data_IF_238306490366
#
_entry.id   IF_238306490366
#
_cell.length_a   1.000
_cell.length_b   1.000
_cell.length_c   1.000
_cell.angle_alpha   90.00
_cell.angle_beta   90.00
_cell.angle_gamma   90.00
#
_symmetry.space_group_name_H-M   'P 1'
#
loop_
_entity.id
_entity.type
_entity.pdbx_description
1 polymer ?
#
# COMPACT_ATOMS: atom_id res chain seq x y z
N UNK A 1 -7.29 24.28 -74.17
CA UNK A 1 -8.17 24.02 -73.13
C UNK A 1 -7.41 23.68 -71.77
N UNK A 2 -8.19 23.99 -70.82
CA UNK A 2 -7.88 24.10 -69.12
C UNK A 2 -7.47 22.57 -68.71
N UNK A 3 -6.24 22.29 -68.25
CA UNK A 3 -6.03 20.94 -67.75
C UNK A 3 -6.15 21.33 -65.83
N UNK A 4 -6.62 21.13 -65.39
CA UNK A 4 -6.79 21.13 -64.06
C UNK A 4 -6.22 20.17 -63.51
N UNK A 5 -5.19 20.15 -62.64
CA UNK A 5 -4.20 19.36 -62.04
C UNK A 5 -5.19 19.33 -60.68
N UNK A 6 -5.49 18.06 -60.69
CA UNK A 6 -6.42 17.67 -59.11
C UNK A 6 -4.81 17.14 -58.35
N UNK A 7 -4.50 17.54 -57.31
CA UNK A 7 -3.64 16.77 -55.75
C UNK A 7 -4.44 15.98 -55.27
N UNK A 8 -4.16 15.03 -55.54
CA UNK A 8 -5.02 14.07 -53.94
C UNK A 8 -4.22 13.93 -53.08
N UNK A 9 -4.83 14.92 -51.94
CA UNK A 9 -4.36 15.07 -50.21
C UNK A 9 -4.79 13.50 -50.20
N UNK A 10 -3.53 12.55 -50.00
CA UNK A 10 -3.71 11.28 -48.96
C UNK A 10 -3.87 11.70 -47.55
N UNK A 11 -5.02 11.59 -46.85
CA UNK A 11 -4.80 11.78 -45.41
C UNK A 11 -4.45 10.74 -44.48
N UNK A 12 -3.10 10.77 -44.23
CA UNK A 12 -2.50 9.96 -43.22
C UNK A 12 -3.27 9.56 -42.18
N UNK A 13 -4.21 8.77 -41.72
CA UNK A 13 -4.91 8.64 -40.11
C UNK A 13 -3.51 8.19 -39.52
N UNK A 14 -3.13 8.92 -38.73
CA UNK A 14 -2.06 8.29 -37.98
C UNK A 14 -3.05 7.86 -36.53
N UNK A 15 -3.48 6.69 -36.57
CA UNK A 15 -4.09 6.02 -35.07
C UNK A 15 -2.79 6.01 -34.16
N UNK A 16 -3.31 6.69 -33.54
CA UNK A 16 -2.75 6.75 -31.76
C UNK A 16 -2.62 5.49 -31.28
N UNK A 17 -2.09 4.97 -31.10
CA UNK A 17 -1.91 3.96 -29.57
C UNK A 17 -3.08 4.25 -28.70
N UNK A 18 -3.79 4.18 -28.36
CA UNK A 18 -5.03 4.66 -26.71
C UNK A 18 -4.17 3.58 -25.62
N UNK A 19 -3.38 4.25 -25.17
CA UNK A 19 -2.77 3.55 -23.94
C UNK A 19 -4.05 3.74 -22.90
N UNK A 20 -4.25 2.71 -22.59
CA UNK A 20 -5.37 2.49 -21.35
C UNK A 20 -4.55 3.11 -20.34
N UNK A 21 -4.71 3.90 -19.50
CA UNK A 21 -4.37 4.02 -18.50
C UNK A 21 -4.44 2.75 -17.32
N UNK A 22 -3.87 1.95 -16.58
CA UNK A 22 -3.93 1.41 -15.63
C UNK A 22 -4.82 2.07 -14.31
N UNK A 23 -5.30 0.89 -13.93
CA UNK A 23 -6.53 0.93 -12.99
C UNK A 23 -5.60 0.89 -11.56
N UNK A 24 -5.24 2.06 -10.98
CA UNK A 24 -4.70 2.03 -9.61
C UNK A 24 -5.61 2.46 -8.74
N UNK A 25 -5.45 1.20 -7.43
CA UNK A 25 -6.38 0.87 -6.41
C UNK A 25 -5.47 1.12 -5.58
N UNK A 26 -5.24 1.99 -4.37
CA UNK A 26 -4.48 1.95 -3.07
C UNK A 26 -5.16 0.62 -2.09
N UNK A 27 -4.21 -0.31 -1.92
CA UNK A 27 -4.92 -1.28 -0.85
C UNK A 27 -4.43 -0.96 0.61
N UNK A 28 -2.74 -0.33 0.89
CA UNK A 28 -2.73 -0.03 2.16
C UNK A 28 -1.53 1.28 2.28
N UNK A 29 -1.15 2.39 2.98
CA UNK A 29 0.04 3.56 3.18
C UNK A 29 1.23 3.37 2.54
N UNK A 30 1.64 1.71 1.89
CA UNK A 30 2.80 1.16 1.07
C UNK A 30 2.40 0.05 -0.39
N UNK A 31 1.09 -0.54 -0.13
CA UNK A 31 0.65 -1.17 -1.46
C UNK A 31 -0.13 -0.68 -2.50
N UNK A 32 0.02 -0.62 -3.66
CA UNK A 32 -0.79 -0.48 -4.70
C UNK A 32 -1.44 -1.80 -5.14
N UNK A 33 -2.57 -2.22 -5.83
CA UNK A 33 -2.82 -3.08 -6.78
C UNK A 33 -3.15 -2.21 -8.36
N UNK A 34 -2.66 -2.75 -8.99
CA UNK A 34 -2.24 -2.20 -10.28
C UNK A 34 -2.59 -3.16 -11.85
N UNK A 35 -4.27 -3.13 -11.77
CA UNK A 35 -4.62 -4.06 -13.02
C UNK A 35 -4.52 -5.39 -12.32
N UNK A 36 -5.14 -5.59 -11.36
CA UNK A 36 -4.94 -6.80 -10.34
C UNK A 36 -3.53 -7.23 -9.74
N UNK A 37 -2.59 -6.77 -10.19
CA UNK A 37 -1.00 -6.99 -9.71
C UNK A 37 -0.50 -6.10 -8.67
N UNK A 38 -0.79 -6.76 -7.52
CA UNK A 38 -0.59 -6.20 -6.28
C UNK A 38 1.35 -5.62 -6.24
N UNK A 39 1.32 -4.27 -6.05
CA UNK A 39 2.72 -3.98 -5.63
C UNK A 39 3.04 -3.62 -4.46
N UNK A 40 4.04 -4.04 -3.80
CA UNK A 40 4.29 -3.28 -2.16
C UNK A 40 5.70 -2.09 -3.10
N UNK A 41 5.19 -1.05 -2.16
CA UNK A 41 6.76 0.61 -2.34
C UNK A 41 7.81 -0.68 -1.75
N UNK A 42 8.84 -0.56 -2.71
CA UNK A 42 9.78 -0.75 -2.61
C UNK A 42 10.53 0.40 -1.28
N UNK A 43 11.66 -0.02 -1.17
CA UNK A 43 12.58 0.61 -0.21
C UNK A 43 11.66 1.39 1.15
N UNK A 44 10.11 1.43 1.70
CA UNK A 44 9.53 2.06 2.21
C UNK A 44 8.69 1.26 3.10
N UNK A 45 8.23 1.98 4.47
CA UNK A 45 7.10 1.57 5.35
C UNK A 45 6.32 1.94 5.95
N UNK A 46 5.05 2.06 5.31
CA UNK A 46 4.01 3.20 5.81
C UNK A 46 3.62 2.57 7.08
N UNK A 47 2.86 3.67 7.73
CA UNK A 47 1.51 3.44 9.25
C UNK A 47 0.74 2.23 9.02
N UNK A 48 0.76 1.49 9.78
CA UNK A 48 -0.80 0.57 9.29
C UNK A 48 -1.94 1.28 9.38
N UNK A 49 -2.70 0.84 8.59
CA UNK A 49 -4.22 1.27 8.44
C UNK A 49 -4.77 1.77 9.76
N UNK A 50 -4.69 1.28 11.00
CA UNK A 50 -5.38 1.24 12.37
C UNK A 50 -4.20 1.91 13.46
N UNK A 51 -3.03 2.57 12.61
CA UNK A 51 -2.22 3.15 13.88
C UNK A 51 -2.79 4.65 14.04
N UNK A 52 -2.45 5.10 15.03
CA UNK A 52 -2.16 6.61 15.26
C UNK A 52 -1.15 7.00 15.41
N UNK A 53 -0.77 8.26 15.51
CA UNK A 53 0.79 8.73 15.71
C UNK A 53 0.33 9.85 17.08
N UNK A 54 1.56 10.80 17.41
CA UNK A 54 1.31 11.37 17.95
C UNK A 54 1.14 12.87 17.39
N UNK A 55 0.13 14.10 18.62
CA UNK A 55 0.30 15.39 17.87
C UNK A 55 0.58 15.92 18.51
N UNK A 56 0.82 17.41 18.50
CA UNK A 56 0.83 18.56 19.91
C UNK A 56 -0.18 18.47 20.63
N UNK A 57 0.25 19.21 21.75
CA UNK A 57 -0.80 18.92 23.15
C UNK A 57 -1.56 17.71 23.42
N UNK A 58 -0.59 17.00 23.15
CA UNK A 58 -0.80 15.35 24.01
C UNK A 58 -1.95 14.52 23.38
N UNK A 59 -2.40 15.17 21.56
CA UNK A 59 -3.19 14.32 20.84
C UNK A 59 -2.58 13.58 20.13
N UNK A 60 -3.72 12.73 19.24
CA UNK A 60 -3.26 11.67 18.43
C UNK A 60 -3.91 11.95 17.13
N UNK A 61 -3.79 11.49 15.70
CA UNK A 61 -4.07 11.60 14.67
C UNK A 61 -3.97 10.53 13.82
N UNK A 62 -4.59 9.82 12.95
CA UNK A 62 -5.15 8.63 12.37
C UNK A 62 -4.28 9.00 11.21
N UNK A 63 -2.80 8.79 11.42
CA UNK A 63 -1.37 8.48 10.54
C UNK A 63 -1.28 7.60 9.64
N UNK A 64 -2.08 6.36 9.66
CA UNK A 64 -2.09 5.56 8.56
C UNK A 64 -2.94 5.54 7.55
N UNK A 65 -4.50 6.34 8.50
CA UNK A 65 -5.16 6.79 7.40
C UNK A 65 -4.79 7.78 6.84
N UNK A 66 -4.44 8.45 6.90
CA UNK A 66 -3.22 9.82 6.36
C UNK A 66 -2.52 8.98 4.89
N UNK A 67 -1.47 8.44 5.62
CA UNK A 67 -0.75 7.91 4.62
C UNK A 67 -1.41 7.17 3.20
N UNK A 68 -2.36 6.52 3.55
CA UNK A 68 -3.18 5.94 2.46
C UNK A 68 -4.02 6.82 1.76
N UNK A 69 -4.59 7.84 2.21
CA UNK A 69 -5.27 9.21 1.24
C UNK A 69 -3.74 9.47 1.01
N UNK A 70 -2.88 10.02 1.09
CA UNK A 70 -1.93 10.82 0.56
C UNK A 70 -1.59 9.90 -0.57
N UNK A 71 -1.10 8.59 -1.02
CA UNK A 71 -1.45 7.55 -1.74
C UNK A 71 -2.27 7.57 -2.26
N UNK A 72 -3.32 7.74 -2.70
CA UNK A 72 -4.67 8.06 -3.10
C UNK A 72 -4.68 8.69 -4.15
N UNK A 73 -3.92 10.62 -2.99
CA UNK A 73 -3.83 11.43 -3.65
C UNK A 73 -2.84 11.78 -5.05
N UNK A 74 -1.84 10.82 -4.84
CA UNK A 74 -0.41 10.75 -5.95
C UNK A 74 -1.23 9.58 -6.89
N UNK A 75 -1.97 8.60 -6.48
CA UNK A 75 -1.88 7.67 -8.19
C UNK A 75 -3.33 7.23 -8.48
N UNK A 76 -4.39 8.17 -7.95
CA UNK A 76 -6.12 8.22 -8.50
C UNK A 76 -5.78 9.24 -9.70
N UNK A 77 -6.52 8.79 -10.58
CA UNK A 77 -6.72 9.13 -11.98
C UNK A 77 -5.25 10.11 -12.70
N UNK A 78 -4.27 9.39 -12.38
CA UNK A 78 -3.21 9.49 -12.49
C UNK A 78 -2.51 8.22 -13.54
N UNK A 79 -1.48 8.23 -14.58
CA UNK A 79 -0.62 7.09 -15.28
C UNK A 79 0.21 6.87 -14.52
N UNK A 80 -0.15 5.25 -14.08
CA UNK A 80 1.00 5.02 -12.90
C UNK A 80 1.84 3.70 -13.25
N UNK A 81 3.09 3.86 -13.59
CA UNK A 81 4.00 3.10 -14.06
C UNK A 81 4.75 2.29 -12.50
N UNK A 82 5.17 1.14 -12.52
CA UNK A 82 5.84 0.83 -11.41
C UNK A 82 7.36 -0.03 -12.12
N UNK A 83 8.13 -0.09 -11.95
CA UNK A 83 9.30 -0.91 -12.15
C UNK A 83 9.47 -2.23 -11.36
N UNK A 84 9.13 -3.26 -11.83
CA UNK A 84 9.43 -4.26 -11.07
C UNK A 84 10.75 -4.65 -10.28
N UNK A 85 11.10 -4.77 -9.29
CA UNK A 85 12.11 -5.10 -8.44
C UNK A 85 12.42 -6.72 -7.63
N UNK A 86 11.89 -7.20 -7.88
CA UNK A 86 11.54 -9.03 -7.40
C UNK A 86 9.46 -8.94 -6.60
N UNK A 87 10.08 -10.08 -5.79
CA UNK A 87 8.35 -10.19 -5.00
C UNK A 87 9.10 -10.56 -3.57
N UNK A 88 8.27 -10.02 -2.98
CA UNK A 88 8.00 -10.39 -1.34
C UNK A 88 7.42 -11.98 -0.87
N UNK A 89 8.08 -12.34 0.48
CA UNK A 89 7.36 -13.72 0.47
C UNK A 89 5.64 -14.12 0.36
N UNK A 90 4.76 -13.18 0.20
CA UNK A 90 3.45 -12.89 0.41
C UNK A 90 3.41 -13.06 -1.40
N UNK A 91 4.25 -13.05 -2.29
CA UNK A 91 3.72 -12.72 -3.72
C UNK A 91 3.61 -11.66 -4.28
N UNK A 92 3.82 -10.48 -3.68
CA UNK A 92 3.97 -8.89 -4.01
C UNK A 92 5.04 -8.51 -4.75
N UNK A 93 4.47 -8.02 -5.87
CA UNK A 93 5.26 -7.55 -6.29
C UNK A 93 6.37 -6.20 -5.66
N UNK A 94 7.65 -6.42 -5.45
CA UNK A 94 7.94 -5.33 -4.91
C UNK A 94 8.50 -4.79 -6.53
N UNK A 95 8.42 -2.69 -6.24
CA UNK A 95 8.85 -1.85 -6.99
C UNK A 95 8.52 -0.52 -6.89
N UNK A 96 9.27 0.53 -7.63
CA UNK A 96 9.52 2.00 -7.61
C UNK A 96 8.31 1.98 -8.61
N UNK A 97 7.02 2.96 -8.07
CA UNK A 97 6.14 3.65 -9.01
C UNK A 97 6.13 5.02 -9.11
N UNK A 98 6.04 5.08 -10.68
CA UNK A 98 5.96 6.61 -10.64
C UNK A 98 4.27 7.21 -11.46
N UNK A 99 4.20 8.22 -10.98
CA UNK A 99 2.60 8.47 -11.33
C UNK A 99 2.62 9.96 -11.54
N UNK A 100 2.30 10.33 -12.63
CA UNK A 100 2.55 11.91 -13.25
C UNK A 100 3.77 12.61 -13.09
N UNK A 101 4.66 11.55 -13.23
CA UNK A 101 6.44 11.94 -13.32
C UNK A 101 7.06 12.13 -12.01
N UNK A 102 6.09 11.54 -11.02
CA UNK A 102 6.54 11.94 -9.66
C UNK A 102 7.05 10.07 -9.15
N UNK A 103 8.11 10.27 -8.89
CA UNK A 103 8.52 9.28 -7.83
C UNK A 103 7.46 9.13 -6.38
N UNK A 104 6.72 8.23 -6.47
CA UNK A 104 5.69 7.78 -5.42
C UNK A 104 6.39 7.63 -4.05
N UNK A 105 7.15 6.44 -4.48
CA UNK A 105 7.59 5.89 -3.35
C UNK A 105 9.08 7.21 -2.51
N UNK A 106 9.35 7.61 -3.18
CA UNK A 106 10.32 9.34 -2.74
C UNK A 106 8.82 10.10 -1.83
N UNK A 107 8.31 10.39 -2.58
CA UNK A 107 7.00 11.20 -2.28
C UNK A 107 6.72 11.25 -0.79
N UNK A 108 6.18 9.91 -0.69
CA UNK A 108 5.95 9.49 0.55
C UNK A 108 6.94 9.54 1.61
N UNK A 109 7.93 9.20 1.65
CA UNK A 109 8.68 9.34 2.36
C UNK A 109 9.25 10.92 2.60
N UNK A 110 9.66 11.59 1.90
CA UNK A 110 10.02 12.96 1.72
C UNK A 110 8.69 13.78 2.50
N UNK A 111 7.23 13.32 2.66
CA UNK A 111 6.34 14.08 2.99
C UNK A 111 5.91 13.34 4.62
N UNK A 112 7.29 12.40 5.08
CA UNK A 112 6.79 11.69 6.07
C UNK A 112 5.10 11.00 6.61
N UNK A 113 4.97 10.46 5.66
CA UNK A 113 3.56 9.23 5.25
C UNK A 113 4.47 8.05 5.62
N UNK A 114 5.67 7.91 5.29
CA UNK A 114 6.15 6.68 5.21
C UNK A 114 7.40 6.73 6.06
N UNK A 115 8.03 5.71 6.76
CA UNK A 115 9.73 5.78 7.21
C UNK A 115 10.15 4.92 5.81
N UNK A 116 11.57 4.95 5.89
CA UNK A 116 12.58 4.79 4.73
C UNK A 116 12.98 3.28 5.40
N UNK A 117 12.65 2.04 4.75
CA UNK A 117 12.98 0.70 5.06
C UNK A 117 14.08 0.22 5.55
N UNK A 118 14.96 0.68 5.83
CA UNK A 118 16.82 0.57 5.83
C UNK A 118 17.26 -0.47 5.80
N UNK A 119 16.25 -1.10 6.15
CA UNK A 119 17.00 -2.92 6.28
C UNK A 119 17.08 -3.73 5.10
N UNK A 120 15.87 -3.21 4.32
CA UNK A 120 16.04 -3.88 2.68
C UNK A 120 16.67 -2.68 1.22
N UNK A 121 16.87 -1.47 2.42
CA UNK A 121 17.19 -0.31 1.29
C UNK A 121 17.59 0.84 1.29
N UNK A 122 18.91 1.25 1.33
CA UNK A 122 19.30 3.36 1.80
C UNK A 122 18.56 4.32 0.45
N UNK A 123 18.31 3.93 -0.40
CA UNK A 123 17.18 4.96 -1.95
C UNK A 123 16.48 5.45 -1.12
N UNK A 124 16.15 6.01 0.10
CA UNK A 124 15.21 6.82 0.80
C UNK A 124 16.06 7.11 2.15
N UNK A 125 16.86 6.94 2.49
CA UNK A 125 17.25 7.43 3.98
C UNK A 125 17.35 8.73 4.27
N UNK A 126 17.78 9.21 2.75
CA UNK A 126 18.30 10.87 3.00
C UNK A 126 17.25 11.90 2.97
N UNK A 127 16.12 10.95 2.24
CA UNK A 127 15.05 11.62 2.35
C UNK A 127 14.14 11.66 3.54
N UNK A 128 14.28 10.40 4.45
CA UNK A 128 13.76 9.90 5.58
C UNK A 128 14.64 11.69 7.02
N UNK A 129 15.90 11.27 6.36
CA UNK A 129 16.56 12.21 7.22
C UNK A 129 16.16 13.74 7.21
N UNK A 130 16.04 14.43 6.07
CA UNK A 130 15.29 15.27 5.27
C UNK A 130 13.78 15.95 6.21
N UNK A 131 13.10 14.74 6.08
CA UNK A 131 11.51 14.53 6.56
C UNK A 131 12.02 14.62 7.86
N UNK A 132 12.70 14.01 8.84
CA UNK A 132 12.94 13.91 10.36
C UNK A 132 13.35 15.49 10.73
N UNK A 133 13.91 16.19 9.89
CA UNK A 133 14.68 17.41 10.15
C UNK A 133 13.86 18.40 10.42
N UNK A 134 12.79 18.22 9.13
CA UNK A 134 11.71 19.17 9.00
C UNK A 134 10.17 19.15 9.89
N UNK A 135 10.36 17.65 10.58
CA UNK A 135 9.31 17.66 11.49
C UNK A 135 8.06 16.87 10.45
N UNK A 136 8.21 16.65 9.56
CA UNK A 136 6.90 16.41 9.26
C UNK A 136 6.17 15.12 9.01
N UNK A 137 5.10 15.11 8.92
CA UNK A 137 4.15 13.76 9.19
C UNK A 137 4.63 12.94 10.35
N UNK A 138 4.94 11.21 10.22
CA UNK A 138 5.09 10.59 11.49
C UNK A 138 6.45 11.27 12.14
N UNK A 139 7.11 12.52 11.88
CA UNK A 139 8.55 13.18 12.44
C UNK A 139 7.85 14.47 13.39
N UNK A 140 6.80 14.40 13.13
CA UNK A 140 5.96 15.56 14.23
C UNK A 140 6.79 15.57 15.87
N UNK A 141 6.54 14.09 15.82
CA UNK A 141 6.44 13.77 17.34
C UNK A 141 7.35 11.87 17.04
N UNK A 142 8.35 12.08 18.26
CA UNK A 142 8.69 10.17 18.48
C UNK A 142 7.28 9.39 18.08
N UNK A 143 7.23 8.94 17.20
CA UNK A 143 6.08 7.86 16.28
C UNK A 143 6.87 6.41 16.38
N UNK A 144 6.37 5.70 17.03
CA UNK A 144 6.72 4.02 16.76
C UNK A 144 6.55 3.80 15.05
N UNK A 145 7.67 3.27 14.69
CA UNK A 145 7.74 2.65 13.27
C UNK A 145 6.86 1.70 13.10
N UNK A 146 6.14 1.39 11.53
CA UNK A 146 5.10 0.09 11.42
C UNK A 146 5.94 -1.22 12.25
N UNK A 147 6.65 -1.59 11.42
CA UNK A 147 7.61 -2.62 11.98
C UNK A 147 7.98 -3.07 13.44
N UNK A 148 7.76 -1.92 14.12
CA UNK A 148 7.40 -1.98 15.85
C UNK A 148 6.51 -2.57 16.21
N UNK A 149 5.57 -1.61 15.60
CA UNK A 149 3.66 -1.41 16.07
C UNK A 149 3.53 -2.75 15.30
N UNK A 150 3.70 -3.71 14.61
CA UNK A 150 3.02 -5.03 14.11
C UNK A 150 3.79 -5.88 14.89
N UNK A 151 5.29 -5.70 15.73
CA UNK A 151 5.57 -6.62 16.42
C UNK A 151 4.69 -6.52 17.60
N UNK A 152 4.93 -5.24 18.44
CA UNK A 152 3.87 -5.30 19.86
C UNK A 152 2.52 -5.86 19.58
N UNK A 153 1.32 -5.70 18.59
CA UNK A 153 0.54 -6.39 18.18
C UNK A 153 0.74 -7.67 18.44
N UNK A 154 1.42 -8.16 17.44
CA UNK A 154 1.75 -9.82 16.97
C UNK A 154 1.66 -10.57 18.62
N UNK A 155 2.55 -9.55 19.11
CA UNK A 155 3.19 -10.52 21.14
C UNK A 155 2.28 -10.43 21.77
N UNK A 156 1.42 -9.30 21.66
CA UNK A 156 -0.41 -9.10 22.39
C UNK A 156 -1.01 -10.35 21.44
N UNK A 157 -0.98 -10.30 20.71
CA UNK A 157 -2.17 -11.19 20.26
C UNK A 157 -2.19 -12.46 20.04
N UNK A 158 -1.07 -13.19 19.96
CA UNK A 158 -0.26 -14.42 20.17
C UNK A 158 -0.88 -14.95 21.16
N UNK A 159 -0.30 -14.49 22.50
CA UNK A 159 -0.80 -14.62 23.77
C UNK A 159 -2.20 -14.92 23.83
N UNK A 160 -3.23 -14.28 23.07
CA UNK A 160 -4.97 -14.69 22.95
C UNK A 160 -5.16 -15.85 22.06
N UNK A 161 -4.60 -15.43 21.27
CA UNK A 161 -4.87 -16.76 19.98
C UNK A 161 -4.55 -18.38 20.22
N UNK A 162 -5.81 -19.33 19.39
CA UNK A 162 -5.38 -20.52 19.32
C UNK A 162 -3.92 -21.14 18.92
N UNK A 163 -3.20 -21.89 19.60
CA UNK A 163 -1.73 -21.85 19.15
C UNK A 163 -0.79 -21.10 18.87
N UNK A 164 -1.17 -19.94 19.34
CA UNK A 164 -0.09 -18.32 18.93
C UNK A 164 -0.36 -17.77 17.17
N UNK A 165 -1.24 -18.46 17.36
CA UNK A 165 -1.37 -17.78 15.59
C UNK A 165 -2.85 -16.59 15.47
N UNK A 166 -1.91 -15.71 15.52
CA UNK A 166 -3.08 -14.38 15.82
C UNK A 166 -3.55 -13.78 14.70
N UNK A 167 -3.58 -14.34 13.20
CA UNK A 167 -4.11 -14.30 12.23
C UNK A 167 -5.43 -14.29 11.86
N UNK A 168 -6.88 -13.96 11.83
CA UNK A 168 -7.63 -13.88 11.79
C UNK A 168 -8.71 -13.83 10.55
N UNK A 169 -8.72 -15.17 9.88
CA UNK A 169 -9.23 -15.14 8.58
C UNK A 169 -10.87 -15.41 8.69
N UNK A 170 -11.39 -14.68 8.15
CA UNK A 170 -13.22 -14.65 7.92
C UNK A 170 -13.46 -14.47 6.95
N UNK A 171 -15.34 -15.46 6.59
CA UNK A 171 -15.54 -15.89 5.33
C UNK A 171 -17.14 -14.62 5.20
N UNK A 172 -16.78 -13.46 4.25
CA UNK A 172 -18.21 -12.90 4.12
C UNK A 172 -18.58 -12.52 2.41
N UNK A 173 -19.72 -11.93 2.51
CA UNK A 173 -20.03 -11.63 0.87
C UNK A 173 -19.29 -11.00 -0.02
N UNK A 174 -17.96 -10.47 0.88
CA UNK A 174 -16.87 -10.08 0.28
C UNK A 174 -15.71 -10.77 -0.14
N UNK A 175 -16.17 -11.73 0.31
CA UNK A 175 -14.90 -13.24 -0.02
C UNK A 175 -14.15 -13.60 1.18
N UNK A 176 -13.04 -14.42 0.99
CA UNK A 176 -12.12 -14.64 2.12
C UNK A 176 -11.22 -12.96 2.72
N UNK A 177 -11.49 -12.59 4.20
CA UNK A 177 -10.19 -11.95 4.18
C UNK A 177 -9.55 -12.21 5.53
N UNK A 178 -8.33 -11.75 5.53
CA UNK A 178 -7.34 -12.48 6.86
C UNK A 178 -7.47 -10.80 7.45
N UNK A 179 -7.43 -10.83 9.22
CA UNK A 179 -7.09 -9.56 9.57
C UNK A 179 -6.06 -9.99 10.80
N UNK A 180 -5.07 -9.10 10.14
CA UNK A 180 -3.50 -9.08 11.21
C UNK A 180 -4.33 -8.00 12.36
N UNK A 181 -3.09 -8.51 13.80
CA UNK A 181 -3.79 -7.95 14.93
C UNK A 181 -3.56 -6.35 14.96
N UNK A 182 -2.58 -5.64 13.79
CA UNK A 182 -2.62 -4.57 13.57
C UNK A 182 -3.68 -3.73 12.72
N UNK A 183 -4.58 -4.58 12.15
CA UNK A 183 -5.58 -4.13 11.51
C UNK A 183 -6.70 -3.43 12.16
N UNK A 184 -7.35 -2.42 11.73
CA UNK A 184 -8.88 -1.62 12.59
C UNK A 184 -10.05 -2.69 13.12
N UNK A 185 -9.92 -3.72 12.03
CA UNK A 185 -11.26 -4.87 11.89
C UNK A 185 -10.82 -6.02 12.68
N UNK A 186 -9.18 -6.03 13.69
CA UNK A 186 -9.13 -6.74 14.23
C UNK A 186 -10.01 -7.34 15.61
N UNK A 187 -10.78 -6.34 16.35
CA UNK A 187 -10.74 -6.96 17.48
C UNK A 187 -12.42 -7.49 17.35
N UNK A 188 -12.75 -6.82 16.33
CA UNK A 188 -14.18 -6.85 15.61
C UNK A 188 -14.79 -8.31 15.22
N UNK A 189 -13.56 -8.81 14.24
CA UNK A 189 -13.63 -9.87 13.77
C UNK A 189 -13.30 -10.91 14.34
N UNK A 190 -14.75 -12.04 14.49
CA UNK A 190 -14.80 -13.04 15.51
C UNK A 190 -14.97 -14.23 14.48
N UNK A 191 -14.24 -15.50 14.92
CA UNK A 191 -13.80 -16.75 13.98
C UNK A 191 -14.74 -17.65 14.23
N UNK A 192 -15.70 -18.09 13.14
CA UNK A 192 -16.73 -18.97 13.45
C UNK A 192 -15.94 -19.78 12.33
N UNK A 193 -15.76 -21.30 13.21
CA UNK A 193 -14.89 -22.43 12.24
C UNK A 193 -15.96 -23.17 11.61
N UNK A 194 -17.29 -23.20 12.13
CA UNK A 194 -18.31 -24.23 11.29
C UNK A 194 -18.42 -23.26 9.81
N UNK A 195 -18.03 -21.87 9.40
CA UNK A 195 -18.48 -21.53 8.16
C UNK A 195 -17.18 -21.64 7.59
N UNK A 196 -15.83 -22.68 7.98
CA UNK A 196 -14.29 -22.61 7.54
C UNK A 196 -13.73 -21.39 7.14
N UNK A 197 -13.99 -20.45 8.73
CA UNK A 197 -13.20 -19.28 9.02
C UNK A 197 -12.46 -19.55 10.11
N UNK A 198 -11.15 -19.25 10.54
CA UNK A 198 -9.95 -19.84 10.84
C UNK A 198 -9.00 -19.00 11.22
N UNK A 199 -7.78 -19.34 12.44
CA UNK A 199 -6.41 -18.72 12.13
C UNK A 199 -5.27 -18.98 11.91
N UNK A 200 -4.69 -17.95 11.71
CA UNK A 200 -3.07 -18.63 10.51
C UNK A 200 -1.81 -17.82 11.21
N UNK A 201 -0.87 -18.65 11.36
CA UNK A 201 0.26 -18.10 11.69
C UNK A 201 0.90 -17.10 11.26
N UNK A 202 0.72 -16.91 10.35
CA UNK A 202 1.52 -15.66 9.63
C UNK A 202 0.49 -15.33 7.93
N UNK A 203 0.95 -14.03 7.09
CA UNK A 203 -0.14 -13.94 6.15
C UNK A 203 0.32 -14.92 4.91
N UNK A 204 1.57 -15.72 4.54
CA UNK A 204 1.70 -16.17 3.90
C UNK A 204 0.88 -17.72 3.43
N UNK A 205 0.59 -18.34 4.63
CA UNK A 205 -0.79 -19.32 5.27
C UNK A 205 -2.15 -19.12 4.78
N UNK A 206 -2.59 -17.57 4.86
CA UNK A 206 -3.66 -16.73 4.61
C UNK A 206 -3.77 -16.91 3.06
N UNK A 207 -3.11 -16.30 2.79
CA UNK A 207 -2.61 -16.32 1.19
C UNK A 207 -2.94 -17.00 0.61
N UNK A 208 -1.64 -18.35 0.33
CA UNK A 208 -1.82 -19.57 0.46
C UNK A 208 -3.20 -20.47 0.13
N UNK A 209 -4.05 -19.91 1.50
CA UNK A 209 -5.44 -20.45 1.69
C UNK A 209 -6.30 -20.21 0.64
N UNK A 210 -6.02 -19.09 0.32
CA UNK A 210 -6.95 -18.02 -0.92
C UNK A 210 -7.71 -16.67 0.10
N UNK A 211 -7.30 -16.74 1.09
CA UNK A 211 -7.50 -15.23 1.83
C UNK A 211 -6.43 -14.05 1.64
N UNK A 212 -7.11 -13.33 1.52
CA UNK A 212 -6.42 -12.08 1.21
C UNK A 212 -6.83 -10.56 2.07
N UNK A 213 -6.19 -9.66 1.94
CA UNK A 213 -5.76 -8.43 3.28
C UNK A 213 -7.41 -8.08 2.67
N UNK A 214 -7.34 -6.83 3.53
CA UNK A 214 -8.69 -5.72 3.47
C UNK A 214 -7.94 -5.14 2.75
N UNK A 215 -8.67 -4.30 1.50
CA UNK A 215 -8.84 -3.04 1.15
C UNK A 215 -9.02 -1.90 1.89
N UNK A 216 -8.05 -1.01 2.20
CA UNK A 216 -8.32 0.43 3.19
C UNK A 216 -8.38 1.48 2.41
N UNK A 217 -7.62 1.65 1.00
CA UNK A 217 -8.16 2.61 0.21
C UNK A 217 -9.16 2.27 -0.70
N UNK A 218 -9.24 3.98 -1.42
CA UNK A 218 -10.36 3.52 -2.38
C UNK A 218 -10.05 2.72 -4.08
#
# INVERSE_FOLDING_TARGET
MNLISITASVLLLMCMPTFASATARVVDGDTLDLDGRIYRLHGIDAPEAGQDCDEDGGGHWACGKAAIERLEELVLGNDVRCDDRGQDPYGRTIGVCVAAGVDVNARMVREGMAWAFRKYSEDYSSLEDEARGEHVGVWRHETMAPWYYRAHHWDQAAQASPNGCPIKGNISGNGRIYHAPWSPWYAKTKINEKKGERWFCDEAEAVAAGWRAPHWGR
#
